data_IF_722214491052
#
_entry.id   IF_722214491052
#
_cell.length_a   1.000
_cell.length_b   1.000
_cell.length_c   1.000
_cell.angle_alpha   90.00
_cell.angle_beta   90.00
_cell.angle_gamma   90.00
#
_symmetry.space_group_name_H-M   'P 1'
#
loop_
_entity.id
_entity.type
_entity.pdbx_description
1 polymer ?
#
# COMPACT_ATOMS: atom_id res chain seq x y z
N UNK A 1 -10.01 -0.01 5.63
CA UNK A 1 -11.33 0.65 6.43
C UNK A 1 -10.07 0.68 7.64
N UNK A 2 -10.20 2.30 8.58
CA UNK A 2 -9.85 2.36 9.51
C UNK A 2 -10.92 2.35 11.07
N UNK A 3 -10.83 2.89 11.56
CA UNK A 3 -11.49 2.48 13.16
C UNK A 3 -12.07 3.98 13.23
N UNK A 4 -12.19 5.01 12.56
CA UNK A 4 -12.27 6.36 12.68
C UNK A 4 -13.29 6.43 11.30
N UNK A 5 -13.00 5.42 9.87
CA UNK A 5 -13.53 5.32 8.52
C UNK A 5 -13.12 5.53 7.53
N UNK A 6 -13.16 5.82 6.35
CA UNK A 6 -12.03 5.85 5.18
C UNK A 6 -11.27 6.89 5.39
N UNK A 7 -9.98 6.51 4.94
CA UNK A 7 -8.97 7.34 4.89
C UNK A 7 -8.69 7.46 3.50
N UNK A 8 -7.97 8.71 2.92
CA UNK A 8 -6.95 8.22 1.55
C UNK A 8 -6.02 8.86 2.02
N UNK A 9 -5.33 7.78 1.38
CA UNK A 9 -3.45 7.88 1.12
C UNK A 9 -3.34 8.07 -0.24
N UNK A 10 -1.90 9.06 -0.69
CA UNK A 10 -1.25 9.03 -1.69
C UNK A 10 -0.70 8.19 -1.63
N UNK A 11 -0.01 7.25 -2.88
CA UNK A 11 0.57 6.47 -3.01
C UNK A 11 1.72 6.79 -3.76
N UNK A 12 3.20 7.45 -3.62
CA UNK A 12 3.76 7.93 -4.63
C UNK A 12 4.51 6.99 -5.89
N UNK A 13 4.71 7.50 -6.64
CA UNK A 13 5.17 6.43 -8.23
C UNK A 13 6.06 5.98 -7.44
N UNK A 14 6.84 4.60 -8.33
CA UNK A 14 7.86 3.91 -7.50
C UNK A 14 8.22 3.52 -5.98
N UNK A 15 7.08 3.61 -5.12
CA UNK A 15 7.06 3.27 -4.13
C UNK A 15 7.07 1.39 -4.01
N UNK A 16 8.26 1.34 -2.96
CA UNK A 16 8.37 -0.34 -3.36
C UNK A 16 7.32 -1.20 -2.28
N UNK A 17 7.65 -2.48 -3.13
CA UNK A 17 6.61 -3.82 -1.82
C UNK A 17 7.18 -3.70 -0.66
N UNK A 18 6.10 -4.09 0.17
CA UNK A 18 6.53 -3.97 1.63
C UNK A 18 7.16 -2.56 2.11
N UNK A 19 6.83 -1.16 1.50
CA UNK A 19 6.77 -0.20 2.27
C UNK A 19 5.63 -0.13 3.53
N UNK A 20 6.52 0.42 4.20
CA UNK A 20 5.35 0.99 5.62
C UNK A 20 4.57 2.01 5.82
N UNK A 21 4.11 2.34 5.90
CA UNK A 21 3.27 3.91 5.98
C UNK A 21 2.98 3.94 7.72
N UNK A 22 3.29 5.30 7.97
CA UNK A 22 3.09 5.22 9.26
C UNK A 22 1.87 6.29 9.38
N UNK A 23 0.89 6.09 9.63
CA UNK A 23 -0.17 6.84 10.53
C UNK A 23 -0.40 7.52 11.85
N UNK A 24 0.20 8.97 12.54
CA UNK A 24 0.60 9.30 13.79
C UNK A 24 -0.84 9.70 14.05
N UNK A 25 -1.00 9.02 15.06
CA UNK A 25 -2.65 9.22 15.97
C UNK A 25 -4.08 8.80 15.40
N UNK A 26 -3.72 7.65 14.50
CA UNK A 26 -4.89 7.51 13.53
C UNK A 26 -5.29 5.90 13.91
N UNK A 27 -4.39 5.38 15.09
CA UNK A 27 -3.94 4.02 16.18
C UNK A 27 -5.00 3.91 17.25
N UNK A 28 -5.66 3.08 17.85
CA UNK A 28 -6.53 2.90 18.80
C UNK A 28 -6.60 3.87 19.73
N UNK A 29 -7.71 4.18 20.41
CA UNK A 29 -7.59 5.44 21.85
C UNK A 29 -6.72 4.58 22.98
N UNK A 30 -6.40 5.37 23.73
CA UNK A 30 -6.08 4.51 24.90
C UNK A 30 -7.05 4.53 25.90
N UNK A 31 -7.25 3.00 26.59
CA UNK A 31 -8.17 2.43 27.71
C UNK A 31 -8.39 3.36 29.01
N UNK A 32 -6.60 3.85 29.17
CA UNK A 32 -6.49 4.80 30.65
C UNK A 32 -5.72 5.93 30.23
N UNK A 33 -5.90 6.91 29.53
CA UNK A 33 -5.16 7.90 29.13
C UNK A 33 -5.38 8.86 27.78
N UNK A 34 -4.79 9.55 27.78
CA UNK A 34 -4.77 10.65 26.85
C UNK A 34 -3.88 10.50 25.64
N UNK A 35 -4.83 10.32 24.46
CA UNK A 35 -4.05 10.14 23.18
C UNK A 35 -4.47 8.62 22.48
N UNK A 36 -4.19 9.23 21.01
CA UNK A 36 -3.97 8.22 20.28
C UNK A 36 -2.85 6.94 19.75
N UNK A 37 -2.68 5.59 19.57
CA UNK A 37 -1.81 5.03 19.09
C UNK A 37 -1.31 5.28 17.32
N UNK A 38 -0.60 4.79 16.91
CA UNK A 38 -0.35 5.09 15.38
C UNK A 38 -0.90 4.09 14.70
N UNK A 39 -1.21 4.00 13.35
CA UNK A 39 -1.69 3.43 12.34
C UNK A 39 -0.83 2.74 10.92
N UNK A 40 0.02 1.64 11.14
CA UNK A 40 0.70 1.39 9.96
C UNK A 40 -0.09 0.46 9.20
N UNK A 41 0.06 0.64 7.66
CA UNK A 41 0.04 0.34 6.61
C UNK A 41 1.08 -0.31 6.20
N UNK A 42 0.45 -1.51 5.51
CA UNK A 42 2.08 -2.30 4.47
C UNK A 42 1.65 -2.75 3.52
N UNK A 43 2.14 -2.31 2.69
CA UNK A 43 2.12 -2.23 0.94
C UNK A 43 2.21 -3.87 0.84
N UNK A 44 1.09 -4.29 0.27
CA UNK A 44 1.46 -5.57 -0.93
C UNK A 44 1.39 -5.38 -2.12
N UNK A 45 1.66 -5.98 -3.03
CA UNK A 45 2.33 -5.98 -4.21
C UNK A 45 1.20 -7.66 -4.71
N UNK A 46 -0.05 -7.60 -5.32
CA UNK A 46 -0.59 -8.68 -5.78
C UNK A 46 0.04 -9.23 -7.09
N UNK A 47 0.78 -9.66 -7.82
CA UNK A 47 0.64 -9.89 -9.31
C UNK A 47 -0.57 -11.06 -9.06
N UNK A 48 -1.45 -11.05 -10.35
CA UNK A 48 -2.30 -11.89 -11.34
C UNK A 48 -1.70 -13.12 -11.74
N UNK A 49 -2.83 -14.29 -11.06
CA UNK A 49 -2.06 -15.50 -11.40
C UNK A 49 -2.28 -16.08 -12.88
N UNK A 50 -3.75 -15.64 -13.35
CA UNK A 50 -3.55 -15.34 -15.31
C UNK A 50 -3.31 -14.33 -15.97
N UNK A 51 -2.41 -13.84 -16.87
CA UNK A 51 -1.95 -13.05 -17.65
C UNK A 51 -3.17 -13.66 -18.91
N UNK A 52 -3.71 -12.02 -19.81
CA UNK A 52 -3.95 -12.25 -21.01
C UNK A 52 -2.75 -11.91 -21.84
N UNK A 53 -3.02 -12.09 -23.58
CA UNK A 53 -1.57 -12.02 -24.34
C UNK A 53 -1.47 -10.31 -24.05
N UNK A 54 -2.41 -9.36 -24.24
CA UNK A 54 -2.09 -8.49 -23.98
C UNK A 54 -1.30 -7.90 -22.86
N UNK A 55 -1.20 -8.59 -21.73
CA UNK A 55 -0.75 -8.42 -20.59
C UNK A 55 0.42 -8.94 -20.47
N UNK A 56 0.73 -10.12 -20.87
CA UNK A 56 2.23 -10.51 -21.50
C UNK A 56 3.08 -9.30 -22.14
N UNK A 57 2.50 -9.09 -23.30
CA UNK A 57 3.17 -8.06 -24.49
C UNK A 57 3.79 -6.89 -23.31
N UNK A 58 3.14 -6.40 -22.55
CA UNK A 58 3.36 -5.32 -21.49
C UNK A 58 4.27 -5.33 -21.22
N UNK A 59 4.06 -6.64 -20.37
CA UNK A 59 5.16 -6.90 -19.09
C UNK A 59 6.94 -7.42 -19.96
N UNK A 60 6.79 -7.64 -21.50
CA UNK A 60 7.79 -8.00 -21.87
C UNK A 60 8.42 -6.84 -22.41
N UNK A 61 7.58 -5.50 -22.78
CA UNK A 61 8.18 -4.48 -22.78
C UNK A 61 8.32 -3.52 -21.75
N UNK A 62 8.03 -3.63 -20.33
CA UNK A 62 8.17 -2.75 -19.23
C UNK A 62 9.91 -3.72 -19.21
N UNK A 63 10.14 -5.05 -19.16
CA UNK A 63 11.53 -5.77 -19.00
C UNK A 63 12.60 -5.23 -20.13
N UNK A 64 12.24 -5.17 -21.25
CA UNK A 64 13.19 -4.55 -22.17
C UNK A 64 13.50 -3.17 -21.64
N UNK A 65 12.72 -1.97 -21.00
CA UNK A 65 12.93 -0.90 -21.06
C UNK A 65 13.43 -0.67 -19.86
N UNK A 66 13.42 -1.89 -18.93
CA UNK A 66 14.49 -2.14 -17.69
C UNK A 66 15.79 -2.67 -17.45
N UNK A 67 16.12 -2.86 -18.83
CA UNK A 67 17.14 -3.85 -19.10
C UNK A 67 18.39 -2.86 -19.79
#
# INVERSE_FOLDING_TARGET
>A
PTLDGDLTIKIRQGTQPSTTIRLSGKGIKRLRGSGRGDFYIKLKVILPDKLSHRAQDLVQQLQNELS
#
